data_IF_325886952939
#
_entry.id   IF_325886952939
#
_cell.length_a   1.000
_cell.length_b   1.000
_cell.length_c   1.000
_cell.angle_alpha   90.00
_cell.angle_beta   90.00
_cell.angle_gamma   90.00
#
_symmetry.space_group_name_H-M   'P 1'
#
loop_
_entity.id
_entity.type
_entity.pdbx_description
1 polymer ?
#
# COMPACT_ATOMS: atom_id res chain seq x y z
N UNK A 1 -29.93 -2.67 52.53
CA UNK A 1 -31.34 -3.16 51.77
C UNK A 1 -31.30 -1.89 50.44
N UNK A 2 -31.50 -2.42 49.75
CA UNK A 2 -32.32 -1.91 48.69
C UNK A 2 -31.08 -2.00 47.51
N UNK A 3 -31.80 -3.51 46.59
CA UNK A 3 -32.02 -3.79 45.56
C UNK A 3 -32.33 -2.66 44.37
N UNK A 4 -31.48 -3.01 43.72
CA UNK A 4 -32.81 -2.55 42.04
C UNK A 4 -32.05 -2.61 40.88
N UNK A 5 -32.51 -3.68 40.56
CA UNK A 5 -32.19 -4.78 39.13
C UNK A 5 -33.32 -3.91 37.94
N UNK A 6 -32.72 -3.19 36.82
CA UNK A 6 -33.60 -3.08 35.95
C UNK A 6 -33.06 -3.80 34.91
N UNK A 7 -34.32 -4.77 34.10
CA UNK A 7 -34.08 -5.39 33.06
C UNK A 7 -34.59 -4.61 32.24
N UNK A 8 -34.25 -4.46 30.76
CA UNK A 8 -33.93 -3.75 29.73
C UNK A 8 -34.26 -4.76 29.21
N UNK A 9 -34.78 -5.08 28.16
CA UNK A 9 -35.35 -5.66 26.82
C UNK A 9 -34.69 -6.02 25.76
N UNK A 10 -34.46 -6.75 25.02
CA UNK A 10 -34.17 -6.77 23.44
C UNK A 10 -35.17 -6.61 22.82
N UNK A 11 -34.75 -5.94 21.74
CA UNK A 11 -36.11 -5.63 20.76
C UNK A 11 -35.15 -6.13 19.34
N UNK A 12 -35.71 -7.77 19.05
CA UNK A 12 -34.77 -7.96 17.91
C UNK A 12 -36.35 -7.57 16.63
N UNK A 13 -35.94 -6.57 15.62
CA UNK A 13 -36.61 -6.63 14.43
C UNK A 13 -36.17 -7.04 13.47
N UNK A 14 -36.41 -7.98 13.15
CA UNK A 14 -35.94 -8.40 11.34
C UNK A 14 -37.03 -8.08 10.43
N UNK A 15 -36.27 -7.38 9.09
CA UNK A 15 -37.15 -6.82 8.46
C UNK A 15 -35.93 -7.38 7.24
N UNK A 16 -35.85 -8.32 6.34
CA UNK A 16 -37.33 -8.08 5.40
C UNK A 16 -36.29 -8.55 3.81
N UNK A 17 -35.83 -9.54 3.17
CA UNK A 17 -34.88 -9.31 2.08
C UNK A 17 -36.30 -9.53 1.09
N UNK A 18 -36.23 -8.39 0.32
CA UNK A 18 -36.43 -8.46 -1.12
C UNK A 18 -35.91 -9.62 -1.89
N UNK A 19 -36.45 -10.54 -2.83
CA UNK A 19 -36.36 -11.39 -3.69
C UNK A 19 -36.77 -10.75 -4.75
N UNK A 20 -35.64 -10.00 -5.79
CA UNK A 20 -36.09 -9.73 -7.18
C UNK A 20 -35.01 -10.53 -8.15
N UNK A 21 -36.08 -11.33 -9.08
CA UNK A 21 -36.64 -11.75 -10.09
C UNK A 21 -35.68 -11.58 -11.33
N UNK A 22 -35.20 -12.68 -11.48
CA UNK A 22 -34.38 -13.05 -13.20
C UNK A 22 -35.60 -12.56 -14.20
N UNK A 23 -34.52 -11.97 -15.10
CA UNK A 23 -34.54 -11.74 -16.37
C UNK A 23 -33.75 -11.67 -17.28
N UNK A 24 -34.04 -13.21 -17.79
CA UNK A 24 -33.78 -13.75 -19.19
C UNK A 24 -33.68 -12.72 -20.39
N UNK A 25 -33.12 -12.20 -21.31
CA UNK A 25 -33.25 -11.78 -22.56
C UNK A 25 -32.20 -12.02 -23.62
N UNK A 26 -32.77 -13.48 -24.05
CA UNK A 26 -31.77 -14.09 -25.33
C UNK A 26 -32.05 -13.03 -26.41
N UNK A 27 -31.24 -12.79 -27.39
CA UNK A 27 -31.22 -12.34 -28.79
C UNK A 27 -30.13 -11.87 -29.05
N UNK A 28 -29.05 -12.78 -30.33
CA UNK A 28 -29.52 -13.39 -31.95
C UNK A 28 -28.65 -12.79 -32.14
N UNK A 29 -27.71 -13.12 -32.54
CA UNK A 29 -27.46 -13.54 -34.29
C UNK A 29 -26.48 -12.15 -35.15
N UNK A 30 -25.42 -11.97 -35.68
CA UNK A 30 -25.10 -12.29 -37.10
C UNK A 30 -24.06 -11.87 -37.26
N UNK A 31 -23.53 -13.29 -38.06
CA UNK A 31 -22.14 -13.54 -38.99
C UNK A 31 -22.26 -12.68 -39.77
N UNK A 32 -20.94 -11.82 -39.92
CA UNK A 32 -20.41 -11.91 -41.20
C UNK A 32 -18.84 -11.81 -41.57
N UNK A 33 -18.70 -12.60 -42.52
CA UNK A 33 -17.77 -13.29 -42.85
C UNK A 33 -16.94 -11.89 -44.02
N UNK A 34 -15.71 -11.69 -44.34
CA UNK A 34 -15.25 -10.47 -44.91
C UNK A 34 -13.44 -11.77 -45.03
N UNK A 35 -13.45 -12.20 -45.79
CA UNK A 35 -11.94 -12.89 -46.72
C UNK A 35 -11.69 -11.77 -47.78
N UNK A 36 -10.82 -10.89 -47.73
CA UNK A 36 -10.23 -10.10 -49.06
C UNK A 36 -8.79 -10.36 -48.66
N UNK A 37 -8.20 -10.88 -49.85
CA UNK A 37 -6.99 -10.67 -49.83
C UNK A 37 -6.63 -9.86 -51.27
N UNK A 38 -5.96 -8.91 -51.19
CA UNK A 38 -4.93 -8.15 -52.27
C UNK A 38 -3.70 -7.45 -52.19
N UNK A 39 -2.65 -8.35 -53.21
CA UNK A 39 -1.70 -7.99 -52.85
C UNK A 39 -1.42 -6.58 -53.92
N UNK A 40 -0.69 -5.90 -53.22
CA UNK A 40 -0.14 -4.97 -53.99
C UNK A 40 0.77 -4.26 -52.95
N UNK A 41 2.28 -4.74 -53.61
CA UNK A 41 3.74 -3.95 -53.38
C UNK A 41 3.60 -2.72 -53.41
N UNK A 42 4.58 -2.19 -52.94
CA UNK A 42 6.00 -0.74 -52.75
C UNK A 42 5.29 0.54 -51.88
N UNK A 43 6.49 0.33 -51.22
CA UNK A 43 7.45 1.67 -50.88
C UNK A 43 7.44 1.87 -49.59
N UNK A 44 8.35 1.68 -49.64
CA UNK A 44 9.67 1.82 -48.09
C UNK A 44 9.13 3.47 -47.55
N UNK A 45 8.66 3.46 -46.08
CA UNK A 45 8.89 4.55 -45.42
C UNK A 45 9.19 4.34 -44.08
N UNK A 46 10.63 4.29 -43.92
CA UNK A 46 11.51 4.38 -42.66
C UNK A 46 10.65 4.87 -41.67
N UNK A 47 9.60 4.62 -40.54
CA UNK A 47 9.51 5.42 -39.33
C UNK A 47 10.22 4.71 -38.31
N UNK A 48 10.92 4.83 -38.38
CA UNK A 48 11.82 4.75 -36.88
C UNK A 48 10.70 5.30 -36.01
N UNK A 49 9.86 4.44 -35.63
CA UNK A 49 9.46 4.44 -34.16
C UNK A 49 10.66 4.25 -33.06
N UNK A 50 10.87 5.50 -32.73
CA UNK A 50 12.30 5.64 -31.49
C UNK A 50 11.66 4.59 -30.36
N UNK A 51 11.74 3.18 -30.18
CA UNK A 51 11.88 2.77 -28.98
C UNK A 51 12.94 3.32 -27.71
N UNK A 52 12.32 4.08 -27.32
CA UNK A 52 13.44 4.71 -26.28
C UNK A 52 13.69 3.11 -25.06
N UNK A 53 15.13 2.79 -25.92
CA UNK A 53 15.84 2.25 -24.54
C UNK A 53 16.49 2.88 -23.33
N UNK A 54 15.35 2.22 -22.82
CA UNK A 54 15.89 2.68 -21.41
C UNK A 54 16.97 2.20 -21.07
N UNK A 55 18.18 3.18 -20.84
CA UNK A 55 19.18 2.30 -20.73
C UNK A 55 19.39 2.16 -19.28
N UNK A 56 19.91 0.85 -19.32
CA UNK A 56 20.00 -0.24 -17.76
C UNK A 56 19.98 1.28 -16.51
N UNK A 57 19.21 1.00 -15.95
CA UNK A 57 19.37 2.29 -14.53
C UNK A 57 20.55 1.19 -13.70
N UNK A 58 21.14 2.21 -13.43
CA UNK A 58 22.71 1.74 -12.94
C UNK A 58 22.24 0.94 -11.50
N UNK A 59 22.98 -0.21 -10.72
CA UNK A 59 22.25 -0.79 -9.52
C UNK A 59 21.97 -0.15 -8.39
N UNK A 60 21.17 0.41 -7.81
CA UNK A 60 20.72 1.07 -6.54
C UNK A 60 21.82 0.58 -5.61
N UNK A 61 22.66 1.16 -5.05
CA UNK A 61 23.93 0.77 -3.82
C UNK A 61 22.69 0.59 -2.53
N UNK A 62 22.99 -0.15 -1.94
CA UNK A 62 22.05 -0.53 -1.18
C UNK A 62 22.83 0.19 0.46
N UNK A 63 22.42 1.14 0.65
CA UNK A 63 22.98 2.44 1.83
C UNK A 63 22.05 2.22 2.67
N UNK A 64 21.10 1.67 2.82
CA UNK A 64 20.03 1.47 3.63
C UNK A 64 18.91 2.84 3.90
N UNK A 65 18.69 3.91 3.16
CA UNK A 65 17.93 4.87 2.62
C UNK A 65 16.42 4.77 2.11
N UNK A 66 16.80 3.51 1.43
CA UNK A 66 16.04 3.48 -0.11
C UNK A 66 15.82 4.20 -1.01
N UNK A 67 14.76 4.03 -1.49
CA UNK A 67 14.38 4.69 -2.47
C UNK A 67 12.87 5.58 -2.39
N UNK A 68 13.39 6.77 -2.70
CA UNK A 68 12.30 7.54 -2.42
C UNK A 68 12.90 9.56 -2.47
N UNK A 69 12.16 10.21 -2.17
CA UNK A 69 12.03 11.54 -1.94
C UNK A 69 13.20 11.71 -0.53
N UNK A 70 12.88 11.23 0.52
CA UNK A 70 13.68 11.20 1.55
C UNK A 70 15.22 11.00 1.83
N UNK A 71 15.91 12.27 1.54
CA UNK A 71 17.35 12.10 2.14
C UNK A 71 17.99 11.87 3.46
N UNK A 72 17.31 12.73 3.78
CA UNK A 72 18.12 13.43 5.56
C UNK A 72 16.69 12.83 6.02
N UNK A 73 16.56 12.28 7.73
CA UNK A 73 15.44 12.79 8.54
C UNK A 73 16.50 13.00 10.06
N UNK A 74 16.43 14.32 10.00
CA UNK A 74 16.75 15.01 11.81
C UNK A 74 15.86 14.16 12.89
N UNK A 75 16.65 13.26 13.57
CA UNK A 75 15.74 13.02 15.29
C UNK A 75 16.21 13.37 16.60
N UNK A 76 16.13 13.99 17.24
CA UNK A 76 15.89 13.58 18.60
C UNK A 76 15.97 12.21 19.27
N UNK A 77 16.75 12.01 20.56
CA UNK A 77 16.63 10.84 21.34
C UNK A 77 15.05 10.58 21.63
N UNK A 78 14.56 11.93 21.85
CA UNK A 78 13.17 11.97 22.55
C UNK A 78 11.65 12.08 21.32
N UNK A 79 11.01 10.83 22.14
CA UNK A 79 9.98 10.97 20.59
C UNK A 79 9.28 12.61 21.07
N UNK A 80 8.92 12.78 19.72
CA UNK A 80 7.43 14.23 19.49
C UNK A 80 6.14 13.58 19.64
N UNK A 81 6.12 13.93 20.92
CA UNK A 81 4.55 13.30 21.35
C UNK A 81 3.53 13.79 20.22
N UNK A 82 3.71 15.29 20.38
CA UNK A 82 2.62 15.63 19.23
C UNK A 82 2.56 15.10 18.01
N UNK A 83 3.80 14.74 17.19
CA UNK A 83 4.04 14.05 15.74
C UNK A 83 3.40 12.76 16.35
N UNK A 84 3.99 11.88 17.54
CA UNK A 84 3.50 10.70 17.39
C UNK A 84 2.25 10.65 17.76
N UNK A 85 1.53 11.83 18.06
CA UNK A 85 -0.34 11.56 18.25
C UNK A 85 -0.43 11.80 17.27
N UNK A 86 -0.11 12.39 15.98
CA UNK A 86 -0.67 13.14 15.02
C UNK A 86 -0.18 11.36 14.38
N UNK A 87 0.46 10.80 14.24
CA UNK A 87 0.80 9.48 13.35
C UNK A 87 -0.05 8.15 13.41
N UNK A 88 -0.26 8.30 14.94
CA UNK A 88 -1.16 7.07 15.21
C UNK A 88 -2.77 7.42 14.82
N UNK A 89 -3.34 8.09 14.69
CA UNK A 89 -4.50 8.45 13.72
C UNK A 89 -4.01 8.52 12.55
N UNK A 90 -3.19 8.95 11.64
CA UNK A 90 -2.93 8.68 10.64
C UNK A 90 -2.26 6.76 10.12
N UNK A 91 -1.90 6.07 10.98
CA UNK A 91 -1.90 4.24 11.23
C UNK A 91 -3.27 4.03 11.26
N UNK A 92 -4.02 4.40 12.14
CA UNK A 92 -5.29 3.72 12.38
C UNK A 92 -6.12 3.60 11.63
N UNK A 93 -6.06 4.95 10.65
CA UNK A 93 -7.00 5.11 9.01
C UNK A 93 -6.43 4.43 8.13
N UNK A 94 -5.04 4.23 7.98
CA UNK A 94 -4.33 3.90 6.55
C UNK A 94 -3.93 2.98 6.68
N UNK A 95 -3.45 2.40 8.12
CA UNK A 95 -2.32 1.57 7.97
C UNK A 95 -2.79 0.32 8.88
N UNK A 96 -3.60 0.25 9.96
CA UNK A 96 -4.01 -0.83 10.78
C UNK A 96 -4.84 -2.05 10.03
N UNK A 97 -5.24 -1.80 8.96
CA UNK A 97 -6.16 -2.86 7.92
C UNK A 97 -5.24 -3.52 7.59
N UNK A 98 -3.45 -3.52 7.16
CA UNK A 98 -2.73 -4.42 6.93
C UNK A 98 -1.95 -4.87 7.69
N UNK A 99 -1.53 -3.58 8.91
CA UNK A 99 -0.26 -3.84 9.71
C UNK A 99 -0.87 -3.81 11.00
N UNK A 100 0.27 -4.94 11.91
CA UNK A 100 -0.39 -4.92 13.18
C UNK A 100 1.14 -4.26 13.89
N UNK A 101 1.16 -3.45 15.00
CA UNK A 101 2.37 -2.56 16.03
C UNK A 101 2.99 -4.05 16.77
N UNK A 102 2.67 -5.08 16.35
CA UNK A 102 3.38 -6.05 17.13
C UNK A 102 4.03 -7.16 16.04
N UNK A 103 4.73 -8.09 16.40
CA UNK A 103 5.60 -9.12 15.17
C UNK A 103 4.53 -9.95 14.32
N UNK A 104 2.80 -9.91 14.37
CA UNK A 104 2.18 -10.63 13.78
C UNK A 104 2.00 -9.97 12.23
N UNK A 105 2.28 -10.96 11.54
CA UNK A 105 1.44 -10.57 10.14
C UNK A 105 0.16 -10.82 10.31
N UNK A 106 -0.54 -9.93 9.45
CA UNK A 106 -1.94 -9.78 8.57
C UNK A 106 -1.77 -9.68 7.33
N UNK A 107 -2.14 -8.74 6.78
CA UNK A 107 -1.73 -8.52 4.99
C UNK A 107 -0.28 -8.24 4.80
N UNK A 108 -0.01 -7.69 5.25
CA UNK A 108 1.95 -6.76 5.44
C UNK A 108 2.36 -7.58 6.72
N UNK A 109 3.79 -7.28 6.55
CA UNK A 109 4.27 -7.53 8.02
C UNK A 109 4.08 -6.77 9.40
N UNK A 110 4.42 -7.72 10.47
CA UNK A 110 4.26 -6.52 12.02
C UNK A 110 5.06 -5.64 11.54
N UNK A 111 5.54 -4.45 12.48
CA UNK A 111 6.45 -3.38 12.66
C UNK A 111 6.76 -3.77 13.66
N UNK A 112 6.46 -4.39 15.00
CA UNK A 112 7.61 -4.27 15.76
C UNK A 112 8.99 -4.38 15.50
N UNK A 113 9.73 -3.52 16.43
CA UNK A 113 11.02 -3.30 16.27
C UNK A 113 11.53 -2.62 14.65
N UNK A 114 10.63 -1.87 14.05
CA UNK A 114 10.83 -1.57 13.04
C UNK A 114 12.22 -0.12 12.68
N UNK A 115 11.87 0.26 13.70
CA UNK A 115 12.51 1.81 13.47
C UNK A 115 14.12 1.52 14.30
N UNK A 116 14.53 0.13 14.69
CA UNK A 116 15.54 -0.62 15.48
C UNK A 116 16.10 -0.80 14.24
N UNK A 117 15.00 -1.83 13.16
CA UNK A 117 15.59 -2.25 12.31
C UNK A 117 15.99 -2.04 10.64
N UNK A 118 15.41 -0.73 10.57
CA UNK A 118 15.82 0.18 9.12
C UNK A 118 15.96 1.84 9.99
N UNK A 119 16.85 2.34 8.67
CA UNK A 119 17.02 3.95 9.15
C UNK A 119 15.80 4.55 8.87
N UNK A 120 15.60 6.22 9.72
CA UNK A 120 14.43 6.79 9.28
C UNK A 120 14.12 6.96 7.76
N UNK A 121 14.63 7.19 7.24
CA UNK A 121 14.92 7.37 5.81
C UNK A 121 14.33 6.66 4.56
N UNK A 122 14.52 5.13 4.91
CA UNK A 122 14.11 4.20 4.86
C UNK A 122 12.89 3.28 4.87
N UNK A 123 12.48 4.20 6.42
CA UNK A 123 10.82 3.84 7.25
C UNK A 123 9.75 5.24 6.28
N UNK A 124 10.42 6.01 5.95
CA UNK A 124 9.46 6.93 5.44
C UNK A 124 9.54 6.64 4.06
N UNK A 125 10.64 6.55 2.90
CA UNK A 125 10.53 6.16 1.80
C UNK A 125 9.66 5.33 1.80
N UNK A 126 9.48 3.72 2.46
CA UNK A 126 8.84 2.43 1.95
C UNK A 126 7.08 3.35 2.37
N UNK A 127 6.65 4.65 3.29
CA UNK A 127 5.88 4.96 3.28
C UNK A 127 5.32 6.01 2.09
N UNK A 128 5.74 6.59 1.45
CA UNK A 128 5.53 7.37 0.90
C UNK A 128 5.89 7.34 -0.93
N UNK A 129 7.08 6.06 -0.86
CA UNK A 129 6.52 5.30 -2.20
C UNK A 129 7.39 3.92 -2.28
N UNK A 130 5.86 3.16 -2.23
CA UNK A 130 6.06 1.64 -1.41
C UNK A 130 6.84 0.94 -3.05
N UNK A 131 5.53 1.06 -4.04
CA UNK A 131 6.07 1.05 -5.34
C UNK A 131 6.99 0.69 -6.03
N UNK A 132 7.81 2.40 -6.16
CA UNK A 132 9.45 2.08 -6.35
C UNK A 132 10.15 1.58 -5.26
N UNK A 133 10.39 1.15 -4.13
CA UNK A 133 10.94 0.72 -2.78
C UNK A 133 11.04 -0.83 -3.44
N UNK A 134 9.90 -1.04 -3.67
CA UNK A 134 10.09 -3.02 -3.78
C UNK A 134 10.25 -3.49 -5.50
N UNK A 135 10.39 -2.13 -6.62
CA UNK A 135 11.09 -2.17 -7.28
C UNK A 135 12.69 -2.10 -7.44
N UNK A 136 13.15 -1.56 -7.10
CA UNK A 136 14.62 -0.82 -7.04
C UNK A 136 15.29 -1.36 -5.76
N UNK A 137 14.81 -1.45 -4.75
CA UNK A 137 15.66 -1.33 -3.18
C UNK A 137 15.47 -3.02 -2.54
N UNK A 138 16.90 -3.28 -2.16
CA UNK A 138 16.97 -4.95 -1.80
C UNK A 138 16.60 -5.17 -1.01
N UNK A 139 16.21 -4.34 0.65
CA UNK A 139 15.42 -5.36 1.23
C UNK A 139 13.86 -4.88 1.07
N UNK A 140 13.47 -4.16 0.29
CA UNK A 140 11.93 -4.14 0.02
C UNK A 140 11.68 -5.21 -0.87
N UNK A 141 12.27 -5.29 -2.37
CA UNK A 141 12.57 -6.45 -2.83
C UNK A 141 12.11 -7.77 -1.80
N UNK A 142 13.24 -8.19 -1.10
CA UNK A 142 13.12 -9.33 -0.02
C UNK A 142 11.63 -9.37 0.71
N UNK A 143 11.21 -8.25 1.34
CA UNK A 143 10.06 -8.02 2.06
C UNK A 143 8.56 -8.31 1.00
N UNK A 144 8.61 -7.96 0.03
CA UNK A 144 7.51 -8.28 -1.45
C UNK A 144 7.99 -10.29 -1.67
N UNK A 145 8.75 -10.47 -2.04
CA UNK A 145 8.96 -11.83 -2.19
C UNK A 145 8.71 -12.74 -0.81
N UNK A 146 8.68 -12.18 0.28
CA UNK A 146 8.65 -12.48 1.71
C UNK A 146 6.45 -12.78 2.08
N UNK A 147 6.32 -11.26 1.34
CA UNK A 147 4.90 -11.70 2.04
C UNK A 147 4.01 -11.58 1.15
N UNK A 148 4.16 -12.03 -0.55
CA UNK A 148 3.90 -12.15 -1.59
C UNK A 148 2.00 -10.87 -1.63
N UNK A 149 2.49 -9.33 -1.28
CA UNK A 149 1.36 -8.81 -1.15
C UNK A 149 2.58 -7.16 -1.26
N UNK A 150 1.59 -6.51 -2.38
CA UNK A 150 2.22 -5.14 -2.85
C UNK A 150 2.07 -4.39 -2.12
N UNK A 151 2.65 -2.93 -1.24
CA UNK A 151 2.45 -2.18 -0.34
C UNK A 151 1.61 -1.04 -1.30
N UNK A 152 0.32 -0.61 -1.31
CA UNK A 152 -0.23 0.45 -2.21
C UNK A 152 0.01 1.33 -1.27
N UNK A 153 0.53 2.71 -2.54
CA UNK A 153 0.65 3.95 -1.99
C UNK A 153 -0.44 4.71 -1.47
N UNK A 154 -0.73 5.01 -0.12
CA UNK A 154 -1.41 5.59 0.73
C UNK A 154 -2.01 6.94 0.73
N UNK A 155 -1.31 7.43 -0.25
CA UNK A 155 -1.12 9.15 -0.59
C UNK A 155 -0.87 10.19 0.81
N UNK A 156 0.28 9.05 1.88
CA UNK A 156 0.50 9.80 2.73
C UNK A 156 1.76 10.66 2.32
N UNK A 157 2.01 12.07 2.64
CA UNK A 157 2.66 12.91 2.20
C UNK A 157 4.17 12.80 3.49
N UNK A 158 4.99 13.89 3.04
CA UNK A 158 6.34 13.68 3.64
C UNK A 158 6.17 13.71 5.03
N UNK A 159 5.50 15.17 5.29
CA UNK A 159 4.95 15.49 6.50
C UNK A 159 4.38 14.17 7.36
N UNK A 160 3.15 13.84 7.14
CA UNK A 160 2.62 12.31 7.26
C UNK A 160 3.37 10.91 8.05
N UNK A 161 4.55 10.96 6.87
CA UNK A 161 5.13 9.85 7.44
C UNK A 161 5.82 10.59 7.84
N UNK A 162 6.87 11.26 8.87
CA UNK A 162 7.16 11.85 9.57
C UNK A 162 6.59 11.66 10.88
N UNK A 163 5.12 11.82 11.55
CA UNK A 163 4.49 12.11 12.10
C UNK A 163 4.27 10.41 12.39
N UNK A 164 4.47 9.64 11.39
CA UNK A 164 4.52 7.76 11.15
C UNK A 164 5.42 7.51 11.95
N UNK A 165 6.46 7.93 11.66
CA UNK A 165 7.99 7.71 11.93
C UNK A 165 8.02 7.34 13.78
N UNK A 166 7.38 8.58 13.82
CA UNK A 166 7.30 9.06 15.47
C UNK A 166 6.67 7.90 16.07
N UNK A 167 5.63 7.89 15.87
CA UNK A 167 4.21 6.84 16.39
C UNK A 167 4.90 5.28 16.24
N UNK A 168 5.89 4.85 15.52
CA UNK A 168 6.85 4.08 15.13
C UNK A 168 8.06 3.71 16.38
N UNK A 169 8.45 5.04 16.53
CA UNK A 169 9.42 4.96 17.26
C UNK A 169 8.97 4.63 18.85
N UNK A 170 7.69 5.43 18.61
CA UNK A 170 6.86 5.52 20.08
C UNK A 170 6.42 3.65 20.80
N UNK A 171 6.42 3.52 19.11
CA UNK A 171 5.63 1.65 19.36
C UNK A 171 7.15 1.26 20.28
N UNK A 172 7.95 0.98 19.71
CA UNK A 172 8.92 0.83 19.57
C UNK A 172 10.03 0.48 20.80
N UNK A 173 10.50 2.12 21.33
CA UNK A 173 10.36 2.15 22.41
C UNK A 173 9.65 1.82 23.94
N UNK A 174 8.07 1.18 23.61
CA UNK A 174 7.57 1.12 24.50
C UNK A 174 7.02 -0.65 24.35
N UNK A 175 7.87 -1.12 23.67
CA UNK A 175 7.51 -3.12 23.46
C UNK A 175 8.58 -4.16 24.39
#
# INVERSE_FOLDING_TARGET
MRTNKKDGKRNSRGVGRPLHTLALLLMGGMLVYGCSSDNSTTTETTQETGLAHQAPEAPVEDNGLGVGPVKTVQLTDEIDQALATEGKSIFEGKCSACHQLSDQKVVGPGLAGVTEKRKPEWVMNMIINPEEMTKKDPAAKKLLAEHLTQMTNQNVTEQDARALLEFLRQNDKNS
#
